data_IF_235560918935
#
_entry.id   IF_235560918935
#
_cell.length_a   1.000
_cell.length_b   1.000
_cell.length_c   1.000
_cell.angle_alpha   90.00
_cell.angle_beta   90.00
_cell.angle_gamma   90.00
#
_symmetry.space_group_name_H-M   'P 1'
#
loop_
_entity.id
_entity.type
_entity.pdbx_description
1 polymer ?
#
# COMPACT_ATOMS: atom_id res chain seq x y z
N UNK A 1 -8.40 -0.01 -10.60
CA UNK A 1 -7.00 -0.27 -10.54
C UNK A 1 -6.67 0.94 -10.65
N UNK A 2 -6.22 1.35 -9.40
CA UNK A 2 -5.31 2.42 -8.88
C UNK A 2 -4.08 2.61 -9.82
N UNK A 3 -3.41 3.80 -10.41
CA UNK A 3 -2.26 4.07 -10.51
C UNK A 3 -1.50 5.17 -9.96
N UNK A 4 -2.17 4.95 -8.74
CA UNK A 4 -1.33 6.53 -7.99
C UNK A 4 -1.85 6.11 -6.69
N UNK A 5 -1.20 6.75 -5.36
CA UNK A 5 -1.47 6.72 -3.84
C UNK A 5 -3.51 7.46 -3.99
N UNK A 6 -2.88 8.79 -4.73
CA UNK A 6 -4.84 9.71 -4.59
C UNK A 6 -5.56 8.94 -5.01
N UNK A 7 -5.63 8.12 -6.04
CA UNK A 7 -6.32 7.51 -6.56
C UNK A 7 -7.41 6.43 -5.89
N UNK A 8 -6.65 5.93 -5.19
CA UNK A 8 -6.65 4.56 -3.87
C UNK A 8 -7.31 5.02 -2.96
N UNK A 9 -7.30 6.38 -2.42
CA UNK A 9 -7.79 7.17 -1.52
C UNK A 9 -8.90 7.42 -1.41
N UNK A 10 -9.29 7.88 -3.12
CA UNK A 10 -10.35 7.98 -3.04
C UNK A 10 -11.79 6.98 -3.43
N UNK A 11 -11.03 5.31 -3.48
CA UNK A 11 -11.24 4.50 -3.92
C UNK A 11 -12.19 3.36 -2.33
N UNK A 12 -11.26 3.97 -1.36
CA UNK A 12 -11.21 3.58 -0.43
C UNK A 12 -12.71 3.08 0.90
N UNK A 13 -13.74 3.79 0.02
CA UNK A 13 -14.99 3.43 0.38
C UNK A 13 -15.41 2.11 0.17
N UNK A 14 -14.95 1.33 -0.90
CA UNK A 14 -15.63 0.13 -1.11
C UNK A 14 -14.82 -1.12 -0.48
N UNK A 15 -15.53 -2.20 -0.18
CA UNK A 15 -15.66 -3.47 0.43
C UNK A 15 -14.50 -3.98 -0.44
N UNK A 16 -13.11 -3.91 0.02
CA UNK A 16 -11.81 -4.78 -0.66
C UNK A 16 -11.26 -5.62 0.25
N UNK A 17 -11.21 -6.71 -0.03
CA UNK A 17 -11.03 -8.11 0.88
C UNK A 17 -9.17 -8.56 0.89
N UNK A 18 -8.30 -7.58 -0.24
CA UNK A 18 -7.18 -7.11 -0.20
C UNK A 18 -7.03 -6.49 -1.18
N UNK A 19 -5.63 -5.48 -0.36
CA UNK A 19 -4.81 -4.63 -1.55
C UNK A 19 -3.91 -5.29 -1.59
N UNK A 20 -3.01 -4.62 -2.75
CA UNK A 20 -1.78 -5.11 -3.67
C UNK A 20 -1.19 -3.94 -3.99
N UNK A 21 -0.26 -3.55 -3.56
CA UNK A 21 0.46 -2.09 -3.48
C UNK A 21 1.91 -2.26 -3.38
N UNK A 22 2.35 -1.46 -4.94
CA UNK A 22 3.55 -1.39 -5.34
C UNK A 22 4.07 -0.60 -4.05
N UNK A 23 5.58 -0.62 -3.75
CA UNK A 23 6.29 0.16 -2.66
C UNK A 23 6.64 1.16 -3.41
N UNK A 24 7.23 0.94 -4.99
CA UNK A 24 7.63 2.10 -5.85
C UNK A 24 6.28 2.96 -6.43
N UNK A 25 5.49 3.52 -6.19
CA UNK A 25 4.60 4.37 -6.54
C UNK A 25 5.16 5.84 -7.31
N UNK A 26 4.78 6.30 -7.94
CA UNK A 26 5.42 7.42 -9.23
C UNK A 26 5.06 8.76 -8.60
N UNK A 27 3.69 8.22 -7.39
CA UNK A 27 4.03 9.72 -6.83
C UNK A 27 3.94 9.30 -5.32
N UNK A 28 4.61 8.26 -4.39
CA UNK A 28 5.29 8.34 -3.55
C UNK A 28 5.61 7.13 -2.79
N UNK A 29 5.35 6.53 -1.43
CA UNK A 29 5.96 4.89 -1.19
C UNK A 29 4.84 4.80 -0.77
N UNK A 30 4.54 3.38 -1.33
CA UNK A 30 3.62 2.51 -0.82
C UNK A 30 3.62 2.23 0.69
N UNK A 31 4.56 2.12 1.39
CA UNK A 31 4.23 2.09 2.56
C UNK A 31 3.27 2.90 3.34
N UNK A 32 3.76 4.14 2.67
CA UNK A 32 2.72 5.71 3.10
C UNK A 32 1.20 5.42 3.35
N UNK A 33 1.01 4.44 2.08
CA UNK A 33 -0.54 4.65 1.41
C UNK A 33 -1.08 3.34 2.49
N UNK A 34 -0.19 2.23 2.82
CA UNK A 34 -0.60 1.12 3.48
C UNK A 34 -0.96 1.97 5.03
N UNK A 35 -0.10 2.95 6.02
CA UNK A 35 -0.56 3.65 6.69
C UNK A 35 -1.97 4.20 6.48
N UNK A 36 -2.40 4.84 5.92
CA UNK A 36 -3.31 5.65 5.48
C UNK A 36 -4.88 4.83 5.23
N UNK A 37 -4.40 3.66 4.47
CA UNK A 37 -5.28 2.54 4.45
C UNK A 37 -5.71 1.89 5.43
N UNK A 38 -4.54 1.39 6.43
CA UNK A 38 -4.96 0.68 7.45
C UNK A 38 -5.33 1.60 8.38
N UNK A 39 -5.12 2.83 8.46
CA UNK A 39 -6.21 3.98 9.28
C UNK A 39 -8.05 3.85 8.76
N UNK A 40 -8.23 3.80 7.93
CA UNK A 40 -9.83 3.32 7.51
C UNK A 40 -10.42 2.36 7.33
N UNK A 41 -9.23 1.22 7.15
CA UNK A 41 -9.81 -0.55 7.04
C UNK A 41 -8.64 -1.30 7.45
N UNK A 42 -9.46 -2.20 8.09
CA UNK A 42 -8.69 -3.51 8.62
C UNK A 42 -8.22 -4.85 7.41
N UNK A 43 -8.60 -4.54 5.69
CA UNK A 43 -8.05 -5.43 5.17
C UNK A 43 -6.68 -5.62 5.10
N UNK A 44 -6.37 -6.67 4.41
CA UNK A 44 -4.94 -6.91 4.58
C UNK A 44 -3.92 -6.54 3.41
N UNK A 45 -2.71 -6.17 3.28
CA UNK A 45 -1.98 -5.44 2.72
C UNK A 45 -0.93 -6.11 2.04
N UNK A 46 -0.54 -6.78 0.68
CA UNK A 46 0.39 -7.15 0.26
C UNK A 46 1.47 -6.21 -0.40
N UNK A 47 2.73 -6.18 -0.29
CA UNK A 47 3.46 -5.72 -0.73
C UNK A 47 4.36 -5.87 -2.13
N UNK A 48 4.24 -4.85 -3.78
CA UNK A 48 4.81 -5.69 -4.32
C UNK A 48 6.28 -5.15 -4.49
N UNK A 49 7.37 -5.65 -4.16
CA UNK A 49 8.85 -5.26 -4.07
C UNK A 49 9.38 -5.42 -5.11
N UNK A 50 9.74 -4.71 -5.78
CA UNK A 50 11.05 -5.33 -6.68
C UNK A 50 12.57 -5.41 -6.10
N UNK A 51 13.26 -6.37 -6.32
CA UNK A 51 14.04 -7.55 -6.13
C UNK A 51 15.30 -6.77 -5.63
N UNK A 52 15.21 -5.36 -5.86
CA UNK A 52 16.63 -4.83 -5.74
C UNK A 52 16.72 -3.82 -4.83
N UNK A 53 15.30 -3.67 -3.86
CA UNK A 53 15.32 -2.61 -2.28
C UNK A 53 15.56 -3.74 -1.81
N UNK A 54 16.99 -3.98 -0.87
CA UNK A 54 17.48 -5.36 -0.19
C UNK A 54 17.23 -5.18 1.43
N UNK A 55 16.45 -3.28 1.41
CA UNK A 55 16.59 -3.07 2.50
C UNK A 55 14.85 -3.02 3.67
N UNK A 56 14.02 -3.39 2.98
CA UNK A 56 12.73 -3.14 2.87
C UNK A 56 12.06 -4.62 3.85
N UNK A 57 13.02 -5.20 4.77
CA UNK A 57 12.29 -6.41 5.34
C UNK A 57 12.10 -5.79 7.10
N UNK A 58 12.03 -5.01 7.31
CA UNK A 58 12.22 -4.05 8.95
C UNK A 58 11.34 -3.10 9.18
N UNK A 59 9.66 -3.13 8.56
CA UNK A 59 8.91 -2.56 9.11
C UNK A 59 7.57 -2.62 9.12
N UNK A 60 7.54 -4.30 9.47
CA UNK A 60 6.14 -5.01 8.70
C UNK A 60 5.57 -5.48 10.19
N UNK A 61 6.37 -4.96 11.74
CA UNK A 61 5.87 -5.45 12.67
C UNK A 61 6.05 -4.76 13.48
N UNK A 62 4.52 -3.95 13.84
CA UNK A 62 4.26 -3.27 15.25
C UNK A 62 2.66 -3.05 14.95
#
# INVERSE_FOLDING_TARGET
MCENAESTLNSLGGDFDLFIVDVSLPDGNGFELCDEIKRVCETPVIFLTALDDEDSIVKGFD
#
